data_IF_270541569151
#
_entry.id   IF_270541569151
#
_cell.length_a   1.000
_cell.length_b   1.000
_cell.length_c   1.000
_cell.angle_alpha   90.00
_cell.angle_beta   90.00
_cell.angle_gamma   90.00
#
_symmetry.space_group_name_H-M   'P 1'
#
loop_
_entity.id
_entity.type
_entity.pdbx_description
1 polymer ?
#
# COMPACT_ATOMS: atom_id res chain seq x y z
N UNK A 1 -29.36 -31.82 4.44
CA UNK A 1 -28.00 -31.83 5.15
C UNK A 1 -27.28 -31.94 3.54
N UNK A 2 -26.49 -30.88 3.08
CA UNK A 2 -25.62 -30.81 2.02
C UNK A 2 -24.45 -30.35 2.33
N UNK A 3 -23.32 -30.86 2.42
CA UNK A 3 -21.54 -31.29 2.79
C UNK A 3 -21.48 -29.31 2.17
N UNK A 4 -20.71 -28.53 3.17
CA UNK A 4 -20.14 -28.11 2.97
C UNK A 4 -18.31 -28.59 2.71
N UNK A 5 -17.92 -28.73 1.26
CA UNK A 5 -16.57 -28.96 1.38
C UNK A 5 -16.57 -28.42 0.19
N UNK A 6 -15.99 -26.77 0.50
CA UNK A 6 -15.53 -26.19 -0.90
C UNK A 6 -14.44 -25.65 -0.49
N UNK A 7 -13.21 -26.06 -0.59
CA UNK A 7 -11.73 -25.46 -1.26
C UNK A 7 -11.19 -24.20 -0.84
N UNK A 8 -10.41 -24.40 -0.14
CA UNK A 8 -9.55 -23.48 0.70
C UNK A 8 -8.19 -23.46 -0.08
N UNK A 9 -8.17 -23.02 -1.26
CA UNK A 9 -6.94 -22.33 -2.04
C UNK A 9 -7.09 -21.78 -3.24
N UNK A 10 -7.00 -20.12 -2.23
CA UNK A 10 -6.82 -19.17 -3.46
C UNK A 10 -5.91 -18.56 -2.06
N UNK A 11 -3.99 -18.82 -2.88
CA UNK A 11 -3.65 -17.84 -2.22
C UNK A 11 -3.59 -16.53 -2.43
N UNK A 12 -3.47 -15.36 -1.69
CA UNK A 12 -3.23 -14.53 -1.84
C UNK A 12 -1.59 -13.95 -1.76
N UNK A 13 -1.08 -14.44 -2.92
CA UNK A 13 0.63 -14.65 -3.10
C UNK A 13 1.07 -12.68 -3.00
N UNK A 14 0.85 -12.42 -1.94
CA UNK A 14 1.46 -11.07 -1.72
C UNK A 14 2.94 -11.19 -2.20
N UNK A 15 3.61 -10.64 -3.31
CA UNK A 15 4.62 -10.86 -3.80
C UNK A 15 5.39 -10.23 -3.01
N UNK A 16 6.56 -10.78 -2.01
CA UNK A 16 7.68 -10.61 -1.39
C UNK A 16 9.03 -10.28 -2.17
N UNK A 17 8.95 -9.16 -2.75
CA UNK A 17 10.37 -8.48 -3.29
C UNK A 17 11.33 -8.38 -2.19
N UNK A 18 12.34 -9.40 -2.03
CA UNK A 18 13.55 -9.19 -1.89
C UNK A 18 14.71 -8.55 -1.66
N UNK A 19 14.56 -7.52 -1.51
CA UNK A 19 16.07 -6.42 -1.67
C UNK A 19 16.94 -7.33 -0.69
N UNK A 20 18.31 -7.27 -1.67
CA UNK A 20 19.32 -7.85 -0.72
C UNK A 20 20.30 -6.35 -0.62
N UNK A 21 20.17 -5.50 0.49
CA UNK A 21 20.92 -4.64 0.70
C UNK A 21 22.36 -4.97 1.16
N UNK A 22 23.28 -4.76 0.11
CA UNK A 22 24.79 -4.76 0.57
C UNK A 22 25.22 -3.55 0.89
N UNK A 23 25.99 -3.55 1.72
CA UNK A 23 26.36 -2.28 2.94
C UNK A 23 27.55 -2.03 2.29
N UNK A 24 27.98 -0.92 2.42
CA UNK A 24 29.63 -0.31 2.06
C UNK A 24 30.16 0.22 3.05
N UNK A 25 31.88 -0.31 3.59
CA UNK A 25 32.38 -0.77 4.43
C UNK A 25 32.80 0.85 4.40
N UNK A 26 32.82 1.46 5.56
CA UNK A 26 33.65 2.88 5.76
C UNK A 26 34.45 2.49 6.28
N UNK A 27 35.91 3.40 5.74
CA UNK A 27 36.95 3.30 6.32
C UNK A 27 36.67 4.40 7.09
N UNK A 28 37.68 4.35 8.88
CA UNK A 28 37.69 5.97 9.12
C UNK A 28 39.00 6.16 8.75
N UNK A 29 39.12 7.53 8.57
CA UNK A 29 40.83 8.00 8.31
C UNK A 29 40.53 9.02 9.34
N UNK A 30 41.52 9.50 10.67
CA UNK A 30 41.28 10.61 11.35
C UNK A 30 42.64 10.96 10.51
N UNK A 31 42.36 12.48 10.68
CA UNK A 31 43.64 13.94 10.45
C UNK A 31 43.01 14.75 11.30
N UNK A 32 44.08 15.47 12.03
CA UNK A 32 44.03 16.85 13.13
C UNK A 32 43.44 18.09 12.35
N UNK A 33 43.27 19.01 13.24
CA UNK A 33 43.16 20.27 12.81
C UNK A 33 43.83 21.30 12.48
N UNK A 34 43.34 22.03 11.37
CA UNK A 34 44.22 22.98 10.88
C UNK A 34 43.86 24.43 10.61
N UNK A 35 44.28 25.13 11.11
CA UNK A 35 43.90 26.63 11.33
C UNK A 35 43.02 27.52 10.19
N UNK A 36 42.63 28.70 10.99
CA UNK A 36 41.55 29.41 10.70
C UNK A 36 42.21 30.87 9.57
N UNK A 37 41.41 30.52 8.69
CA UNK A 37 42.20 32.14 7.58
C UNK A 37 41.16 33.06 7.86
N UNK A 38 41.15 34.45 8.18
CA UNK A 38 40.77 35.58 8.56
C UNK A 38 39.77 35.90 7.47
N UNK A 39 38.67 36.71 7.74
CA UNK A 39 37.63 37.27 6.79
C UNK A 39 38.16 38.23 5.59
N UNK A 40 37.81 38.18 4.12
CA UNK A 40 37.93 38.82 3.07
C UNK A 40 36.19 39.54 3.06
N UNK A 41 36.43 40.71 2.63
CA UNK A 41 35.25 41.69 1.99
C UNK A 41 34.72 41.68 1.08
N UNK A 42 33.63 41.81 0.84
CA UNK A 42 32.46 41.51 -0.23
C UNK A 42 32.79 41.70 -1.56
N UNK A 43 33.27 41.55 -2.91
CA UNK A 43 33.21 42.47 -3.93
C UNK A 43 31.87 41.96 -4.57
N UNK A 44 31.30 43.16 -4.91
CA UNK A 44 29.61 43.32 -5.37
C UNK A 44 29.61 42.39 -6.56
N UNK A 45 28.78 40.98 -6.58
CA UNK A 45 28.69 40.44 -7.67
C UNK A 45 27.07 40.41 -7.98
N UNK A 46 26.86 40.77 -9.30
CA UNK A 46 25.28 40.63 -9.92
C UNK A 46 24.24 40.38 -9.45
N UNK A 47 23.26 40.47 -9.54
CA UNK A 47 21.83 39.99 -9.24
C UNK A 47 21.89 39.01 -10.18
N UNK A 48 22.33 37.79 -10.03
CA UNK A 48 21.20 36.45 -10.88
C UNK A 48 20.22 35.84 -10.21
N UNK A 49 19.19 36.23 -9.13
CA UNK A 49 17.96 35.05 -8.77
C UNK A 49 18.45 33.91 -9.00
N UNK A 50 18.68 32.98 -8.07
CA UNK A 50 18.71 31.50 -8.66
C UNK A 50 17.09 31.55 -8.77
N UNK A 51 17.49 31.06 -10.16
CA UNK A 51 15.98 30.51 -10.38
C UNK A 51 15.69 29.28 -9.45
N UNK A 52 14.38 29.59 -9.04
CA UNK A 52 13.84 28.65 -7.98
C UNK A 52 14.02 27.12 -8.21
N UNK A 53 14.13 26.85 -6.90
CA UNK A 53 14.25 24.99 -7.99
C UNK A 53 12.92 24.63 -7.60
N UNK A 54 12.78 23.05 -8.90
CA UNK A 54 11.44 22.80 -9.44
C UNK A 54 10.91 22.64 -8.15
N UNK A 55 9.51 23.21 -8.30
CA UNK A 55 8.98 22.28 -7.34
C UNK A 55 8.63 21.42 -7.04
N UNK A 56 9.23 20.39 -6.29
CA UNK A 56 9.09 19.21 -5.96
C UNK A 56 8.05 18.50 -5.73
N UNK A 57 7.40 17.72 -6.64
CA UNK A 57 6.32 17.37 -7.29
C UNK A 57 5.40 16.54 -5.96
N UNK A 58 4.53 17.53 -5.25
CA UNK A 58 3.87 16.32 -3.98
C UNK A 58 3.70 14.68 -4.24
N UNK A 59 3.85 14.45 -2.71
CA UNK A 59 3.12 13.27 -3.26
C UNK A 59 1.35 12.84 -3.39
N UNK A 60 0.93 13.60 -3.77
CA UNK A 60 -0.17 13.70 -4.11
C UNK A 60 -0.67 13.72 -5.33
N UNK A 61 0.38 14.90 -5.87
CA UNK A 61 0.37 15.19 -7.27
C UNK A 61 1.03 13.95 -8.33
N UNK A 62 2.37 13.05 -7.54
CA UNK A 62 2.75 11.77 -7.96
C UNK A 62 1.64 10.56 -8.18
N UNK A 63 0.75 10.48 -6.84
CA UNK A 63 -0.15 9.34 -7.06
C UNK A 63 -1.38 9.85 -8.02
N UNK A 64 -1.81 10.97 -8.02
CA UNK A 64 -2.60 11.54 -9.34
C UNK A 64 -2.14 10.98 -10.43
N UNK A 65 -0.52 11.54 -10.94
CA UNK A 65 -0.78 11.01 -12.18
C UNK A 65 -0.21 9.08 -12.31
N UNK A 66 -0.15 8.67 -11.16
CA UNK A 66 -0.12 7.27 -11.04
C UNK A 66 -1.16 6.65 -11.58
N UNK A 67 -2.31 7.15 -10.94
CA UNK A 67 -3.79 6.69 -11.00
C UNK A 67 -4.23 6.78 -12.59
N UNK A 68 -3.87 7.91 -12.82
CA UNK A 68 -4.54 8.29 -14.68
C UNK A 68 -3.41 7.83 -15.54
N UNK A 69 -2.33 7.28 -15.04
CA UNK A 69 -1.81 5.99 -15.90
C UNK A 69 -2.59 4.69 -15.68
N UNK A 70 -2.67 4.15 -14.46
CA UNK A 70 -2.72 2.86 -14.34
C UNK A 70 -4.61 2.68 -14.87
N UNK A 71 -5.23 3.69 -14.71
CA UNK A 71 -6.83 3.85 -15.21
C UNK A 71 -6.50 3.31 -17.08
N UNK A 72 -5.54 3.63 -18.03
CA UNK A 72 -5.37 3.52 -19.00
C UNK A 72 -4.51 2.61 -19.83
N UNK A 73 -3.62 2.34 -18.99
CA UNK A 73 -3.15 1.06 -19.29
C UNK A 73 -3.37 -0.29 -19.40
N UNK A 74 -3.43 -0.88 -21.12
CA UNK A 74 -4.28 -1.85 -21.25
C UNK A 74 -3.17 -2.96 -20.99
N UNK A 75 -2.22 -2.87 -20.69
CA UNK A 75 -1.23 -4.10 -20.78
C UNK A 75 -1.49 -4.52 -19.44
N UNK A 76 -1.72 -5.44 -19.23
CA UNK A 76 -1.68 -6.00 -17.78
C UNK A 76 -0.03 -6.06 -16.81
N UNK A 77 0.54 -6.18 -17.46
CA UNK A 77 2.25 -6.06 -16.75
C UNK A 77 2.94 -5.34 -16.58
N UNK A 78 2.71 -4.11 -17.67
CA UNK A 78 3.01 -2.71 -17.50
C UNK A 78 1.85 -1.91 -16.25
N UNK A 79 0.52 -1.99 -16.14
CA UNK A 79 -0.62 -1.74 -15.22
C UNK A 79 0.01 -2.40 -13.67
N UNK A 80 0.82 -3.65 -13.63
CA UNK A 80 1.14 -4.25 -12.71
C UNK A 80 2.20 -3.10 -11.91
N UNK A 81 3.38 -2.89 -13.18
CA UNK A 81 4.64 -2.13 -12.91
C UNK A 81 3.92 -0.61 -12.14
N UNK A 82 3.20 -0.33 -13.10
CA UNK A 82 2.77 1.28 -12.30
C UNK A 82 2.15 1.44 -10.94
N UNK A 83 0.91 -0.01 -10.91
CA UNK A 83 0.55 0.06 -9.49
C UNK A 83 1.40 -0.52 -8.19
N UNK A 84 2.86 -1.17 -8.64
CA UNK A 84 3.78 -1.31 -7.61
C UNK A 84 4.06 0.26 -7.41
N UNK A 85 4.54 0.96 -8.30
CA UNK A 85 4.75 2.10 -8.26
C UNK A 85 3.92 3.12 -7.12
N UNK A 86 2.97 2.91 -7.61
CA UNK A 86 1.60 3.24 -6.44
C UNK A 86 2.06 2.57 -5.01
N UNK A 87 1.65 1.81 -4.75
CA UNK A 87 2.35 0.79 -3.43
C UNK A 87 3.19 1.45 -3.06
N UNK A 88 4.88 1.68 -3.51
CA UNK A 88 5.68 2.47 -3.19
C UNK A 88 5.62 3.68 -1.86
N UNK A 89 4.94 4.64 -3.43
CA UNK A 89 4.11 5.28 -2.55
C UNK A 89 3.60 5.58 -1.57
N UNK A 90 2.45 4.80 -1.34
CA UNK A 90 1.74 4.14 0.02
C UNK A 90 2.46 4.29 0.95
N UNK A 91 3.49 3.11 0.49
CA UNK A 91 4.30 2.80 1.80
C UNK A 91 4.99 3.86 2.32
N UNK A 92 5.52 4.90 1.68
CA UNK A 92 5.89 6.16 2.43
C UNK A 92 4.87 6.99 3.45
N UNK A 93 5.48 6.41 4.56
CA UNK A 93 4.56 7.59 5.81
C UNK A 93 4.50 9.03 6.22
N UNK A 94 6.07 9.51 5.54
CA UNK A 94 6.84 10.62 5.93
C UNK A 94 7.46 10.39 7.24
N UNK A 95 7.00 9.76 8.03
CA UNK A 95 7.80 9.31 9.25
C UNK A 95 8.90 8.22 9.46
N UNK A 96 9.75 8.69 9.95
CA UNK A 96 10.97 7.17 9.93
C UNK A 96 10.88 6.38 11.05
N UNK A 97 10.21 6.76 11.96
CA UNK A 97 9.37 6.23 12.86
C UNK A 97 8.31 5.70 12.60
N UNK A 98 7.39 5.24 12.23
CA UNK A 98 6.14 4.47 11.41
C UNK A 98 7.05 3.72 10.55
N UNK A 99 7.86 4.51 9.40
CA UNK A 99 7.95 3.63 8.65
C UNK A 99 9.20 2.09 9.42
N UNK A 100 9.44 2.23 10.48
CA UNK A 100 10.45 1.46 10.80
C UNK A 100 9.35 0.10 11.78
N UNK A 101 8.19 0.79 12.45
CA UNK A 101 6.71 0.21 12.81
C UNK A 101 6.50 -0.95 11.93
N UNK A 102 6.44 -0.52 10.71
CA UNK A 102 5.45 -1.11 9.63
C UNK A 102 6.52 -1.75 9.07
N UNK A 103 7.70 -1.86 9.10
CA UNK A 103 8.86 -2.52 9.08
C UNK A 103 9.27 -4.18 9.94
N UNK A 104 9.03 -3.65 10.97
CA UNK A 104 8.80 -4.56 12.03
C UNK A 104 7.60 -5.24 12.33
N UNK A 105 6.07 -4.76 11.69
CA UNK A 105 5.26 -5.71 11.73
C UNK A 105 5.47 -6.44 10.30
N UNK A 106 5.72 -5.93 9.36
CA UNK A 106 6.40 -7.00 8.42
C UNK A 106 7.21 -8.53 8.80
N UNK A 107 8.12 -8.08 9.51
CA UNK A 107 9.13 -9.02 9.93
C UNK A 107 8.07 -9.83 11.21
N UNK A 108 7.28 -9.35 11.83
CA UNK A 108 6.58 -10.33 12.52
C UNK A 108 5.71 -10.82 11.73
N UNK A 109 4.97 -10.64 10.89
CA UNK A 109 4.12 -11.12 9.92
C UNK A 109 4.84 -12.64 9.19
N UNK A 110 6.27 -12.25 8.74
CA UNK A 110 6.98 -12.86 8.08
C UNK A 110 7.30 -14.43 8.82
N UNK A 111 7.33 -14.25 10.28
CA UNK A 111 7.54 -14.73 11.42
C UNK A 111 6.88 -15.62 11.95
N UNK A 112 5.36 -15.37 11.64
CA UNK A 112 3.97 -15.51 11.94
C UNK A 112 3.70 -15.34 13.28
N UNK A 113 4.44 -14.36 13.72
CA UNK A 113 4.00 -13.25 14.75
C UNK A 113 2.36 -12.54 14.94
N UNK A 114 1.37 -13.27 14.70
CA UNK A 114 0.31 -12.21 14.52
C UNK A 114 0.35 -11.40 15.69
N UNK A 115 0.74 -11.28 17.14
CA UNK A 115 0.48 -10.22 17.99
C UNK A 115 1.42 -9.81 18.24
N UNK A 116 2.88 -9.51 17.93
CA UNK A 116 3.90 -8.58 17.58
C UNK A 116 3.14 -7.59 16.62
N UNK A 117 2.59 -8.43 15.54
CA UNK A 117 2.58 -7.74 14.20
C UNK A 117 1.34 -6.67 14.10
N UNK A 118 0.15 -7.19 15.38
CA UNK A 118 -0.91 -6.22 14.99
C UNK A 118 -0.36 -5.37 16.62
N UNK A 119 0.84 -5.46 17.31
CA UNK A 119 1.30 -4.23 18.20
C UNK A 119 1.77 -3.24 17.23
N UNK A 120 3.00 -3.68 16.25
CA UNK A 120 3.16 -2.53 15.58
C UNK A 120 2.55 -1.63 15.08
N UNK A 121 1.35 -2.25 14.26
CA UNK A 121 0.24 -1.44 13.51
C UNK A 121 -0.40 -1.04 14.21
N UNK A 122 -0.72 -1.32 15.59
CA UNK A 122 -1.26 -0.56 16.28
C UNK A 122 -0.75 0.85 16.62
N UNK A 123 0.73 0.89 17.01
CA UNK A 123 1.28 1.84 17.51
C UNK A 123 1.22 2.92 16.28
N UNK A 124 1.57 2.05 14.87
CA UNK A 124 1.85 2.89 14.04
C UNK A 124 0.34 3.61 13.76
N UNK A 125 -0.75 3.50 13.73
CA UNK A 125 -1.86 3.72 13.67
C UNK A 125 -1.84 5.19 15.02
N UNK A 126 -1.54 4.95 16.08
CA UNK A 126 -1.54 5.84 17.24
C UNK A 126 -0.51 7.16 17.06
N UNK A 127 0.31 6.74 16.43
CA UNK A 127 1.81 7.80 16.04
C UNK A 127 1.38 8.61 14.72
N UNK A 128 0.52 7.78 13.81
CA UNK A 128 0.01 8.23 12.26
C UNK A 128 -1.13 7.88 11.84
N UNK A 129 -2.67 8.39 12.64
CA UNK A 129 -3.70 8.49 12.61
C UNK A 129 -4.25 8.25 10.77
N UNK A 130 -3.82 9.11 10.02
CA UNK A 130 -4.20 9.13 8.54
C UNK A 130 -2.99 8.19 7.65
N UNK A 131 -2.35 7.52 8.09
CA UNK A 131 -1.78 6.43 7.40
C UNK A 131 -2.36 5.34 7.32
N UNK A 132 -2.89 5.33 6.06
CA UNK A 132 -4.02 4.19 5.78
C UNK A 132 -3.30 2.86 5.51
N UNK A 133 -1.85 2.61 5.04
CA UNK A 133 -1.58 1.53 4.88
C UNK A 133 -1.28 1.08 6.59
N UNK A 134 -1.38 1.55 7.22
CA UNK A 134 -0.78 0.65 8.40
C UNK A 134 -2.53 0.43 8.88
N UNK A 135 -3.63 0.71 8.95
CA UNK A 135 -4.77 -0.04 8.91
C UNK A 135 -4.99 -1.24 7.78
N UNK A 136 -4.52 -0.92 6.27
CA UNK A 136 -4.57 -1.90 5.58
C UNK A 136 -3.92 -2.72 5.97
N UNK A 137 -2.66 -2.92 6.27
CA UNK A 137 -1.98 -3.88 6.86
C UNK A 137 -2.27 -4.64 8.14
N UNK A 138 -3.39 -4.10 9.45
CA UNK A 138 -4.52 -4.55 9.99
C UNK A 138 -5.30 -5.28 9.93
N UNK A 139 -5.66 -4.65 8.94
CA UNK A 139 -7.05 -5.54 7.90
C UNK A 139 -6.38 -6.47 7.69
N UNK A 140 -5.52 -6.92 7.10
CA UNK A 140 -5.36 -8.09 6.36
C UNK A 140 -4.43 -9.02 7.49
N UNK A 141 -4.18 -8.47 8.90
CA UNK A 141 -4.00 -9.06 9.87
C UNK A 141 -5.07 -9.93 10.52
N UNK A 142 -6.51 -9.36 10.78
CA UNK A 142 -7.67 -9.40 10.85
C UNK A 142 -7.61 -10.61 10.06
N UNK A 143 -8.35 -10.21 9.20
CA UNK A 143 -8.85 -11.37 7.94
C UNK A 143 -7.84 -12.81 8.14
N UNK A 144 -6.67 -12.60 8.25
CA UNK A 144 -5.94 -14.11 8.34
C UNK A 144 -6.33 -14.79 9.50
N UNK A 145 -6.97 -13.96 10.13
CA UNK A 145 -7.45 -14.74 11.70
C UNK A 145 -8.80 -14.62 11.98
N UNK A 146 -9.32 -14.77 10.36
CA UNK A 146 -11.28 -14.78 10.36
C UNK A 146 -12.10 -14.07 11.31
N UNK A 147 -11.32 -12.81 11.48
CA UNK A 147 -11.80 -11.47 12.60
C UNK A 147 -12.45 -10.10 11.18
N UNK A 148 -12.90 -10.97 10.80
CA UNK A 148 -13.87 -9.85 9.62
C UNK A 148 -14.63 -8.85 9.89
N UNK A 149 -15.11 -8.75 11.12
CA UNK A 149 -15.80 -7.46 11.64
C UNK A 149 -14.58 -6.86 11.58
N UNK A 150 -13.68 -6.49 12.72
CA UNK A 150 -12.10 -5.66 12.61
C UNK A 150 -11.75 -5.67 11.32
N UNK A 151 -11.67 -6.84 10.48
CA UNK A 151 -10.73 -6.14 9.54
C UNK A 151 -11.90 -5.39 8.36
N UNK A 152 -13.03 -5.86 8.34
CA UNK A 152 -13.61 -4.49 7.31
C UNK A 152 -13.71 -3.17 8.14
N UNK A 153 -13.84 -3.00 9.58
CA UNK A 153 -14.26 -1.47 10.08
C UNK A 153 -12.27 -1.06 9.82
N UNK A 154 -11.53 -1.91 9.80
CA UNK A 154 -10.24 -1.10 9.24
C UNK A 154 -9.93 -1.29 7.60
N UNK A 155 -10.83 -1.69 6.60
CA UNK A 155 -10.54 -1.36 5.65
C UNK A 155 -11.52 -0.04 5.00
N UNK A 156 -12.45 0.25 5.80
CA UNK A 156 -13.66 1.47 5.93
C UNK A 156 -12.22 2.84 6.40
N UNK A 157 -11.66 2.16 7.37
CA UNK A 157 -10.42 3.12 7.65
C UNK A 157 -9.80 3.35 6.37
N UNK A 158 -8.99 2.72 6.11
CA UNK A 158 -8.46 2.75 4.53
C UNK A 158 -9.16 3.24 3.26
N UNK A 159 -10.29 3.15 3.41
CA UNK A 159 -11.05 3.81 2.22
C UNK A 159 -11.73 5.42 2.16
N UNK A 160 -11.74 5.49 3.53
CA UNK A 160 -11.67 7.34 4.26
C UNK A 160 -10.97 7.57 3.71
N UNK A 161 -9.40 7.38 4.16
CA UNK A 161 -8.33 7.70 3.91
C UNK A 161 -7.85 7.75 2.25
N UNK A 162 -7.67 6.98 1.39
CA UNK A 162 -7.28 6.59 0.59
C UNK A 162 -8.51 6.01 -0.49
N UNK A 163 -9.49 6.57 -0.96
CA UNK A 163 -10.72 5.72 -1.74
C UNK A 163 -10.21 5.11 -2.97
N UNK A 164 -8.97 5.16 -3.73
CA UNK A 164 -8.55 4.85 -4.65
C UNK A 164 -7.64 3.58 -4.47
N UNK A 165 -7.77 3.07 -3.05
CA UNK A 165 -7.00 1.67 -2.51
C UNK A 165 -7.48 0.47 -2.92
N UNK A 166 -6.73 0.37 -4.39
CA UNK A 166 -7.97 -0.92 -5.18
C UNK A 166 -7.30 -2.42 -4.42
N UNK A 167 -6.51 -2.35 -3.65
CA UNK A 167 -6.11 -3.80 -2.36
C UNK A 167 -6.93 -3.66 -1.42
N UNK A 168 -7.23 -2.65 -0.86
CA UNK A 168 -8.16 -2.81 0.32
C UNK A 168 -9.70 -2.98 -0.16
N UNK A 169 -10.33 -2.56 -1.32
CA UNK A 169 -11.54 -3.03 -1.98
C UNK A 169 -11.68 -4.36 -2.50
N UNK A 170 -10.54 -4.76 -3.06
CA UNK A 170 -9.78 -6.41 -3.44
C UNK A 170 -10.57 -7.06 -2.34
N UNK A 171 -9.71 -6.81 -0.87
CA UNK A 171 -9.74 -7.55 0.20
C UNK A 171 -11.10 -6.94 0.71
N UNK A 172 -12.05 -6.26 0.53
CA UNK A 172 -13.44 -5.79 1.14
C UNK A 172 -14.33 -7.06 0.31
N UNK A 173 -14.06 -7.11 -1.12
CA UNK A 173 -14.84 -8.00 -2.11
C UNK A 173 -14.65 -9.49 -1.57
N UNK A 174 -13.52 -9.60 -1.47
CA UNK A 174 -12.91 -11.07 -0.68
C UNK A 174 -13.80 -11.41 0.50
N UNK A 175 -13.76 -10.96 1.41
CA UNK A 175 -14.47 -10.56 2.52
C UNK A 175 -16.43 -11.08 2.69
N UNK A 176 -16.53 -10.03 1.72
CA UNK A 176 -17.79 -10.04 1.30
C UNK A 176 -18.70 -10.96 0.76
N UNK A 177 -17.38 -11.79 -0.16
CA UNK A 177 -18.16 -13.25 -0.64
C UNK A 177 -17.84 -13.94 0.10
N UNK A 178 -16.79 -13.93 1.21
CA UNK A 178 -17.30 -15.25 2.08
C UNK A 178 -18.26 -14.94 3.22
N UNK A 179 -18.92 -14.24 3.13
CA UNK A 179 -20.02 -13.76 3.64
C UNK A 179 -20.80 -14.09 3.00
N UNK A 180 -21.39 -14.55 2.21
CA UNK A 180 -22.29 -14.79 0.97
C UNK A 180 -22.79 -13.18 0.97
N UNK A 181 -22.23 -12.29 1.30
CA UNK A 181 -22.63 -11.01 0.22
C UNK A 181 -22.48 -10.37 -1.22
N UNK A 182 -22.71 -11.89 -2.04
CA UNK A 182 -22.40 -11.78 -3.53
C UNK A 182 -22.49 -10.51 -4.46
N UNK A 183 -23.71 -9.75 -4.20
CA UNK A 183 -24.16 -8.78 -4.76
C UNK A 183 -23.21 -7.30 -4.21
N UNK A 184 -22.65 -7.20 -2.65
CA UNK A 184 -21.94 -6.04 -1.89
C UNK A 184 -19.60 -6.39 -2.78
N UNK A 185 -20.00 -7.64 -3.02
CA UNK A 185 -18.60 -8.14 -3.65
C UNK A 185 -18.47 -7.62 -4.79
N UNK A 186 -19.35 -7.91 -5.27
CA UNK A 186 -19.26 -7.26 -7.15
C UNK A 186 -19.11 -5.86 -6.76
N UNK A 187 -20.02 -5.21 -5.67
CA UNK A 187 -19.77 -3.68 -6.09
C UNK A 187 -18.40 -3.50 -5.36
N UNK A 188 -17.97 -4.24 -5.18
CA UNK A 188 -16.60 -3.87 -4.24
C UNK A 188 -15.52 -4.06 -5.16
N UNK A 189 -15.39 -5.27 -5.75
CA UNK A 189 -14.58 -5.62 -6.93
C UNK A 189 -14.46 -4.77 -8.65
N UNK A 190 -15.80 -4.33 -8.73
CA UNK A 190 -16.10 -3.06 -9.57
C UNK A 190 -15.72 -1.95 -9.28
N UNK A 191 -15.49 -1.30 -7.97
CA UNK A 191 -14.77 -0.14 -7.62
C UNK A 191 -13.42 -0.27 -7.93
N UNK A 192 -12.87 -1.47 -7.91
CA UNK A 192 -11.68 -1.92 -7.86
C UNK A 192 -11.25 -1.51 -9.00
N UNK A 193 -11.78 -1.94 -10.53
CA UNK A 193 -12.09 -2.38 -11.45
C UNK A 193 -12.13 -0.99 -12.26
N UNK A 194 -12.58 0.04 -11.58
CA UNK A 194 -12.92 1.05 -12.52
C UNK A 194 -11.07 1.96 -11.84
N UNK A 195 -10.38 1.83 -10.53
CA UNK A 195 -9.26 2.27 -10.73
C UNK A 195 -7.84 1.30 -11.68
N UNK A 196 -7.99 0.44 -11.13
CA UNK A 196 -7.21 -1.02 -11.73
C UNK A 196 -7.77 -1.77 -13.01
N UNK A 197 -8.26 -1.47 -14.19
CA UNK A 197 -8.83 -2.22 -15.18
C UNK A 197 -8.63 -3.85 -15.44
N UNK A 198 -6.90 -3.46 -15.27
CA UNK A 198 -6.57 -4.67 -15.61
C UNK A 198 -5.81 -6.06 -14.62
N UNK A 199 -7.04 -5.82 -13.66
CA UNK A 199 -6.35 -5.97 -12.42
C UNK A 199 -7.15 -7.62 -12.33
N UNK A 200 -6.42 -8.26 -12.49
CA UNK A 200 -7.24 -9.99 -12.90
C UNK A 200 -7.60 -10.74 -11.52
N UNK A 201 -7.46 -10.79 -10.61
CA UNK A 201 -7.84 -10.60 -9.09
C UNK A 201 -9.39 -10.49 -8.96
N UNK A 202 -9.22 -8.99 -9.14
CA UNK A 202 -11.03 -8.59 -9.05
C UNK A 202 -12.00 -8.74 -10.28
N UNK A 203 -11.08 -8.69 -11.84
CA UNK A 203 -11.94 -9.51 -12.79
C UNK A 203 -12.28 -10.79 -12.57
N UNK A 204 -11.52 -12.24 -12.44
CA UNK A 204 -11.88 -13.13 -12.08
C UNK A 204 -12.92 -13.37 -10.87
N UNK A 205 -12.93 -12.35 -10.12
CA UNK A 205 -14.27 -12.59 -9.04
C UNK A 205 -15.44 -11.69 -9.66
N UNK A 206 -15.63 -10.48 -10.23
CA UNK A 206 -16.43 -10.36 -10.19
C UNK A 206 -17.02 -10.87 -11.87
N UNK A 207 -16.36 -11.57 -12.72
CA UNK A 207 -17.14 -12.01 -14.09
C UNK A 207 -17.53 -13.52 -13.89
N UNK A 208 -16.97 -14.14 -12.42
CA UNK A 208 -17.80 -15.21 -11.96
C UNK A 208 -19.06 -14.86 -10.56
N UNK A 209 -19.04 -13.53 -10.01
CA UNK A 209 -20.31 -13.38 -9.43
C UNK A 209 -21.56 -13.05 -9.95
N UNK A 210 -20.87 -12.10 -11.12
CA UNK A 210 -21.53 -11.65 -12.36
C UNK A 210 -22.64 -12.77 -12.97
N UNK A 211 -21.62 -13.74 -13.27
CA UNK A 211 -22.89 -15.21 -13.89
C UNK A 211 -23.74 -15.51 -12.62
N UNK A 212 -22.77 -15.75 -11.44
CA UNK A 212 -23.70 -16.62 -10.41
C UNK A 212 -25.23 -15.48 -9.86
N UNK A 213 -24.58 -14.50 -10.08
CA UNK A 213 -25.68 -13.47 -9.94
C UNK A 213 -27.17 -13.48 -11.22
N UNK A 214 -27.06 -13.25 -12.03
CA UNK A 214 -27.88 -13.70 -12.58
C UNK A 214 -28.35 -15.00 -13.47
N UNK A 215 -28.17 -15.99 -12.86
CA UNK A 215 -28.53 -17.38 -12.89
C UNK A 215 -29.17 -17.44 -11.66
N UNK A 216 -29.51 -16.57 -10.70
CA UNK A 216 -30.66 -16.92 -9.38
C UNK A 216 -31.34 -16.00 -9.80
N UNK A 217 -32.98 -17.00 -9.80
CA UNK A 217 -34.29 -16.21 -10.11
C UNK A 217 -34.08 -15.17 -9.04
N UNK A 218 -35.20 -13.79 -9.02
CA UNK A 218 -35.43 -12.93 -8.41
C UNK A 218 -36.44 -13.24 -6.97
#
# INVERSE_FOLDING_TARGET
>A
MRAFSRFKTTLLAAALVSATVTAPSMAQDATAPGALPAPETPAAAANSSPAAPPVAETREARLGGLFERLKREPDAEKATGIANEIQSVWLESGSATVDLLMLRATQAIARKDAAAALDFTDQAIVLDPDYAEAYNRRATLHYTQNRYALSMADVEAVLKREPRHFGALTGLGAMLEELGRDREALDAYSRALAIYPTLKAAQDAAGRLAEELSGQPA
#
